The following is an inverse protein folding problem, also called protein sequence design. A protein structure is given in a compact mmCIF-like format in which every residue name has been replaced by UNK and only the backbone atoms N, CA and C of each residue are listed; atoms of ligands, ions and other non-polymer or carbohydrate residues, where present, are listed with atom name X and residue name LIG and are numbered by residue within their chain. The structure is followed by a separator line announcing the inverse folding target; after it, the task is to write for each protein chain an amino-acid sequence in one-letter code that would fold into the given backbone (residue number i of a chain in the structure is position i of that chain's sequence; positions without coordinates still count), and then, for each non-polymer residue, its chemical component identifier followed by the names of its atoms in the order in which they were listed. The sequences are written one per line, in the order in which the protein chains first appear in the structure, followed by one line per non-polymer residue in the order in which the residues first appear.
data_IF_301265456864
#
_entry.id   IF_301265456864
#
_cell.length_a   1.000
_cell.length_b   1.000
_cell.length_c   1.000
_cell.angle_alpha   90.00
_cell.angle_beta   90.00
_cell.angle_gamma   90.00
#
_symmetry.space_group_name_H-M   'P 1'
#
loop_
_entity.id
_entity.type
_entity.pdbx_description
1 polymer ?
#
# COMPACT_ATOMS: atom_id res chain seq x y z
N UNK A 1 15.08 -14.59 15.09
CA UNK A 1 14.04 -15.10 14.53
C UNK A 1 13.56 -14.11 13.29
N UNK A 2 13.44 -14.50 11.90
CA UNK A 2 12.86 -13.61 10.69
C UNK A 2 11.54 -13.92 10.53
N UNK A 3 10.56 -12.74 10.48
CA UNK A 3 9.14 -12.98 10.03
C UNK A 3 9.38 -12.55 8.46
N UNK A 4 9.07 -13.67 7.73
CA UNK A 4 8.38 -13.69 6.22
C UNK A 4 7.10 -14.19 5.96
N UNK A 5 6.24 -14.37 6.39
CA UNK A 5 5.14 -14.83 6.22
C UNK A 5 4.08 -13.21 5.90
N UNK A 6 2.64 -13.64 5.37
CA UNK A 6 1.73 -12.91 5.42
C UNK A 6 1.25 -11.34 6.11
N UNK A 7 0.91 -10.64 5.60
CA UNK A 7 0.34 -9.74 6.75
C UNK A 7 -0.34 -10.59 8.10
N UNK A 8 -0.08 -10.10 9.34
CA UNK A 8 -1.01 -10.98 10.32
C UNK A 8 -2.24 -9.89 10.61
N UNK A 9 -3.44 -9.95 11.31
CA UNK A 9 -4.55 -9.35 11.30
C UNK A 9 -4.60 -9.84 13.36
N UNK A 10 -4.01 -8.52 13.92
CA UNK A 10 -4.41 -9.23 15.38
C UNK A 10 -4.97 -7.21 15.76
N UNK A 11 -5.64 -7.40 17.05
CA UNK A 11 -6.10 -6.42 18.13
C UNK A 11 -4.99 -5.55 18.43
N UNK A 12 -4.20 -6.38 18.56
CA UNK A 12 -2.91 -4.96 19.34
C UNK A 12 -2.08 -5.29 18.24
N UNK A 13 -1.61 -4.18 17.48
CA UNK A 13 -0.70 -3.37 16.05
C UNK A 13 0.70 -3.31 17.04
N UNK A 14 1.72 -4.39 16.73
CA UNK A 14 3.20 -3.94 17.23
C UNK A 14 4.35 -3.96 16.40
N UNK A 15 4.11 -4.71 15.16
CA UNK A 15 4.77 -5.52 14.36
C UNK A 15 5.14 -4.57 12.93
N UNK A 16 5.68 -4.70 12.43
CA UNK A 16 5.49 -4.04 10.96
C UNK A 16 4.43 -5.02 10.26
N UNK A 17 4.20 -6.51 10.31
CA UNK A 17 3.68 -7.20 10.04
C UNK A 17 2.33 -7.14 10.88
N UNK A 18 1.97 -6.39 10.81
CA UNK A 18 0.47 -6.05 11.84
C UNK A 18 -0.07 -5.04 11.01
N UNK A 19 0.72 -4.06 10.53
CA UNK A 19 0.47 -2.90 9.17
C UNK A 19 0.07 -3.78 8.22
N UNK A 20 -1.02 -2.45 7.15
CA UNK A 20 -1.56 -2.39 6.06
C UNK A 20 -0.24 -2.34 4.78
N UNK A 21 1.25 -1.75 5.14
CA UNK A 21 2.20 -1.59 4.37
C UNK A 21 2.98 -2.57 4.00
N UNK A 22 2.73 -3.94 5.03
CA UNK A 22 3.43 -5.06 5.14
C UNK A 22 2.62 -6.09 4.01
N UNK A 23 1.19 -5.88 5.07
CA UNK A 23 0.53 -6.92 4.16
C UNK A 23 -0.40 -6.54 2.68
N UNK A 24 0.24 -5.73 2.51
CA UNK A 24 -0.43 -4.87 0.96
C UNK A 24 0.37 -5.41 -0.22
N UNK A 25 1.53 -4.79 0.49
CA UNK A 25 2.92 -4.53 -0.36
C UNK A 25 3.36 -6.12 -1.26
N UNK A 26 3.32 -5.89 -2.60
CA UNK A 26 3.76 -7.00 -3.22
C UNK A 26 5.26 -7.22 -2.99
N UNK A 27 6.15 -6.41 -2.54
CA UNK A 27 7.52 -7.04 -1.78
C UNK A 27 7.70 -7.50 -0.85
N UNK A 28 6.42 -7.52 0.27
CA UNK A 28 6.73 -8.40 1.92
C UNK A 28 5.77 -8.98 1.88
N UNK A 29 4.49 -8.51 1.65
CA UNK A 29 3.19 -9.39 1.74
C UNK A 29 2.81 -10.49 1.01
N UNK A 30 1.44 -11.52 0.87
CA UNK A 30 1.37 -12.29 0.38
C UNK A 30 0.59 -11.81 -1.12
N UNK A 31 0.70 -11.99 -2.13
CA UNK A 31 0.34 -11.36 -3.44
C UNK A 31 -0.91 -11.99 -3.69
N UNK A 32 -0.98 -13.41 -3.52
CA UNK A 32 -1.61 -14.38 -4.07
C UNK A 32 -2.02 -15.87 -3.11
N UNK A 33 -3.28 -16.31 -3.15
CA UNK A 33 -4.25 -17.56 -2.52
C UNK A 33 -4.59 -18.38 -3.60
N UNK A 34 -4.54 -19.69 -3.55
CA UNK A 34 -4.60 -20.25 -4.23
C UNK A 34 -5.57 -21.61 -3.53
N UNK A 35 -7.08 -21.85 -3.90
CA UNK A 35 -8.15 -22.21 -3.00
C UNK A 35 -8.48 -23.19 -4.42
N UNK A 36 -8.62 -24.33 -3.79
CA UNK A 36 -9.02 -25.52 -4.70
C UNK A 36 -10.56 -25.79 -4.21
N UNK A 37 -11.45 -25.64 -5.29
CA UNK A 37 -12.94 -25.50 -5.60
C UNK A 37 -13.23 -26.58 -6.18
N UNK A 38 -14.19 -27.39 -5.57
CA UNK A 38 -14.85 -28.31 -6.31
C UNK A 38 -16.24 -28.76 -5.66
N UNK A 39 -17.09 -29.95 -5.99
CA UNK A 39 -18.43 -30.38 -5.65
C UNK A 39 -18.42 -31.02 -4.78
N UNK A 40 -17.73 -30.67 -3.20
CA UNK A 40 -18.20 -31.65 -1.89
C UNK A 40 -19.72 -31.61 -1.57
N UNK A 41 -20.10 -30.26 -1.53
CA UNK A 41 -21.54 -30.25 -1.12
C UNK A 41 -22.72 -31.71 -1.56
N UNK A 42 -22.81 -31.93 -2.99
CA UNK A 42 -23.49 -32.96 -3.60
C UNK A 42 -22.93 -34.16 -2.89
N UNK A 43 -21.70 -34.68 -2.54
CA UNK A 43 -21.17 -36.02 -2.16
C UNK A 43 -22.17 -36.25 -0.80
N UNK A 44 -22.27 -35.74 0.22
CA UNK A 44 -23.26 -36.40 1.18
C UNK A 44 -24.51 -36.31 1.25
N UNK A 45 -24.71 -35.45 0.08
CA UNK A 45 -26.27 -35.81 0.15
C UNK A 45 -26.69 -36.70 -0.39
N UNK A 46 -25.90 -37.10 -2.03
CA UNK A 46 -26.19 -38.51 -2.60
C UNK A 46 -25.46 -39.76 -1.99
N UNK A 47 -24.42 -39.63 -0.70
CA UNK A 47 -24.08 -41.27 -0.12
C UNK A 47 -24.65 -41.47 0.44
N UNK A 48 -25.75 -40.50 1.09
CA UNK A 48 -26.94 -41.06 1.90
C UNK A 48 -28.29 -41.84 1.22
N UNK A 49 -28.28 -41.60 -0.24
CA UNK A 49 -29.30 -42.13 -1.20
C UNK A 49 -28.79 -43.07 -1.89
N UNK A 50 -27.80 -43.52 -2.29
CA UNK A 50 -26.90 -44.39 -3.40
C UNK A 50 -25.78 -45.43 -2.99
N UNK A 51 -25.92 -46.51 -2.64
CA UNK A 51 -25.63 -47.22 -2.77
C UNK A 51 -24.85 -48.13 -4.13
N UNK A 52 -24.12 -47.16 -4.82
CA UNK A 52 -22.91 -47.67 -6.00
C UNK A 52 -22.58 -46.23 -7.09
N UNK A 53 -21.65 -45.59 -6.78
CA UNK A 53 -20.98 -45.46 -8.64
C UNK A 53 -19.37 -44.41 -7.92
N UNK A 54 -18.89 -44.94 -8.75
CA UNK A 54 -17.46 -44.25 -8.31
C UNK A 54 -17.15 -42.70 -8.66
N UNK A 55 -17.34 -41.67 -8.23
CA UNK A 55 -17.33 -40.33 -8.53
C UNK A 55 -16.18 -40.05 -8.39
N UNK A 56 -15.88 -39.44 -9.52
CA UNK A 56 -14.68 -38.52 -9.76
C UNK A 56 -14.97 -36.83 -9.63
N UNK A 57 -13.48 -36.53 -8.05
CA UNK A 57 -14.05 -35.52 -7.79
C UNK A 57 -13.08 -34.20 -8.34
N UNK A 58 -14.04 -33.79 -9.02
CA UNK A 58 -13.36 -32.39 -9.80
C UNK A 58 -12.66 -31.56 -9.08
N UNK A 59 -11.46 -31.02 -8.98
CA UNK A 59 -11.09 -29.90 -8.31
C UNK A 59 -10.47 -29.20 -9.07
N UNK A 60 -10.63 -27.84 -8.92
CA UNK A 60 -10.06 -26.97 -9.78
C UNK A 60 -9.66 -25.59 -8.88
N UNK A 61 -8.35 -25.20 -9.48
CA UNK A 61 -7.97 -24.41 -8.67
C UNK A 61 -8.08 -22.86 -8.71
N UNK A 62 -8.83 -22.25 -7.69
CA UNK A 62 -9.08 -20.36 -8.42
C UNK A 62 -7.88 -19.66 -7.56
N UNK A 63 -7.09 -18.92 -8.57
CA UNK A 63 -5.61 -17.92 -7.30
C UNK A 63 -6.59 -16.78 -7.37
N UNK A 64 -6.76 -15.83 -6.37
CA UNK A 64 -7.52 -14.63 -5.90
C UNK A 64 -6.22 -14.07 -5.86
N UNK A 65 -5.95 -12.63 -5.72
CA UNK A 65 -4.63 -11.64 -6.13
C UNK A 65 -5.38 -10.85 -5.52
N UNK A 66 -4.22 -10.05 -4.93
CA UNK A 66 -4.24 -8.72 -4.40
C UNK A 66 -4.80 -7.93 -5.30
N UNK A 67 -5.81 -6.63 -5.31
CA UNK A 67 -5.92 -5.90 -5.88
C UNK A 67 -7.03 -6.20 -7.10
N UNK A 68 -7.41 -6.91 -7.22
CA UNK A 68 -8.90 -7.69 -8.05
C UNK A 68 -10.26 -7.98 -7.50
N UNK A 69 -10.97 -7.65 -7.95
CA UNK A 69 -12.43 -7.68 -7.62
C UNK A 69 -13.67 -8.78 -7.69
N UNK A 70 -13.76 -9.11 -6.56
CA UNK A 70 -14.62 -10.09 -6.24
C UNK A 70 -16.10 -10.00 -5.84
N UNK A 71 -16.76 -10.93 -6.08
CA UNK A 71 -18.62 -11.28 -5.41
C UNK A 71 -17.92 -11.95 -4.28
N UNK A 72 -18.74 -11.86 -2.86
CA UNK A 72 -18.55 -12.24 -1.49
C UNK A 72 -20.18 -12.42 -0.31
N UNK A 73 -20.16 -13.30 0.07
CA UNK A 73 -21.28 -13.50 0.93
C UNK A 73 -20.97 -12.58 1.91
N UNK A 74 -22.19 -11.68 2.56
CA UNK A 74 -22.08 -10.78 3.89
C UNK A 74 -23.42 -11.50 4.44
N UNK A 75 -23.48 -11.68 5.66
CA UNK A 75 -24.89 -11.96 6.19
C UNK A 75 -26.00 -12.25 5.51
N UNK A 76 -25.90 -13.85 4.34
CA UNK A 76 -26.52 -13.94 3.67
C UNK A 76 -26.90 -12.77 2.15
N UNK A 77 -26.54 -11.70 2.25
CA UNK A 77 -26.21 -10.94 1.04
C UNK A 77 -24.80 -11.08 0.42
N UNK A 78 -25.35 -10.85 -1.22
CA UNK A 78 -24.35 -10.71 -2.18
C UNK A 78 -23.57 -9.10 -2.49
N UNK A 79 -22.26 -9.45 -2.01
CA UNK A 79 -21.54 -7.76 -2.04
C UNK A 79 -20.65 -7.92 -2.83
N UNK A 80 -19.68 -6.82 -3.13
CA UNK A 80 -18.58 -6.57 -3.85
C UNK A 80 -18.08 -5.95 -3.15
N UNK A 81 -16.31 -6.66 -3.41
CA UNK A 81 -15.06 -5.46 -2.45
C UNK A 81 -14.28 -6.06 -3.44
N UNK A 82 -12.76 -5.36 -3.44
CA UNK A 82 -11.59 -4.99 -3.96
C UNK A 82 -10.77 -5.76 -2.90
N UNK A 83 -9.91 -7.13 -3.13
CA UNK A 83 -8.79 -7.36 -3.06
C UNK A 83 -7.94 -6.69 -2.12
N UNK A 84 -8.24 -6.45 -0.80
CA UNK A 84 -6.33 -5.66 -0.39
C UNK A 84 -5.21 -6.45 -0.11
N UNK A 85 -5.66 -7.19 0.55
CA UNK A 85 -4.60 -8.12 0.98
C UNK A 85 -4.97 -9.66 1.67
N UNK A 86 -3.96 -10.29 1.65
CA UNK A 86 -4.15 -12.22 2.12
C UNK A 86 -3.59 -12.25 3.45
N UNK A 87 -4.23 -12.10 4.54
CA UNK A 87 -3.61 -11.89 5.88
C UNK A 87 -3.68 -13.12 6.45
N UNK A 88 -2.89 -13.25 7.71
CA UNK A 88 -3.29 -14.81 8.85
C UNK A 88 -3.86 -13.89 9.90
N UNK A 89 -5.07 -14.52 10.00
CA UNK A 89 -5.90 -14.42 11.08
C UNK A 89 -5.98 -15.84 12.68
N UNK A 90 -5.81 -15.77 13.98
CA UNK A 90 -5.17 -17.04 14.39
C UNK A 90 -4.94 -17.98 13.71
N UNK A 91 -3.60 -17.86 13.19
CA UNK A 91 -3.53 -19.10 12.02
C UNK A 91 -3.74 -19.27 10.76
N UNK A 92 -4.81 -18.61 10.44
CA UNK A 92 -5.63 -19.33 9.05
C UNK A 92 -5.35 -18.02 8.46
N UNK A 93 -5.40 -18.55 6.93
CA UNK A 93 -5.24 -17.55 5.81
C UNK A 93 -6.73 -16.60 5.78
N UNK A 94 -7.05 -15.60 5.25
CA UNK A 94 -8.06 -15.25 5.02
C UNK A 94 -7.69 -14.10 4.03
N UNK A 95 -9.07 -13.38 3.77
CA UNK A 95 -9.04 -11.81 2.75
C UNK A 95 -9.35 -10.59 3.36
N UNK A 96 -8.47 -9.70 3.23
CA UNK A 96 -8.83 -8.03 3.42
C UNK A 96 -9.67 -7.97 2.47
N UNK A 97 -10.89 -7.44 2.47
CA UNK A 97 -11.39 -6.57 1.27
C UNK A 97 -11.67 -5.38 1.85
N UNK A 98 -11.82 -4.51 0.88
CA UNK A 98 -12.32 -3.23 0.61
C UNK A 98 -13.89 -3.30 0.34
N UNK A 99 -14.86 -2.44 0.85
CA UNK A 99 -16.28 -3.68 0.47
C UNK A 99 -16.48 -2.19 -0.61
N UNK A 100 -17.45 -2.28 -1.38
CA UNK A 100 -18.06 -1.83 -2.33
C UNK A 100 -19.22 -1.73 -2.39
N UNK A 101 -20.01 -0.74 -2.78
CA UNK A 101 -21.25 -0.32 -2.34
C UNK A 101 -21.92 -0.17 -3.69
N UNK A 102 -23.30 -0.87 -4.13
CA UNK A 102 -24.43 -0.77 -4.99
C UNK A 102 -24.98 0.23 -4.87
N UNK A 103 -26.16 1.35 -5.63
CA UNK A 103 -27.06 2.07 -5.75
C UNK A 103 -27.71 2.06 -4.49
N UNK A 104 -28.35 0.69 -4.17
CA UNK A 104 -28.72 0.56 -2.90
C UNK A 104 -28.22 0.54 -1.24
N UNK A 105 -27.31 0.71 -1.71
CA UNK A 105 -26.25 0.61 -0.63
C UNK A 105 -26.09 1.34 0.41
N UNK A 106 -26.14 2.82 -0.52
CA UNK A 106 -25.84 4.38 -0.46
C UNK A 106 -26.91 4.98 0.70
N UNK A 107 -26.30 5.97 1.53
CA UNK A 107 -27.35 6.51 2.44
C UNK A 107 -28.25 7.02 1.59
N UNK A 108 -29.30 7.02 1.76
CA UNK A 108 -30.77 7.93 1.22
C UNK A 108 -30.39 8.84 0.17
N UNK A 109 -30.31 9.88 0.85
CA UNK A 109 -29.47 11.88 0.34
C UNK A 109 -28.60 11.73 -1.16
N UNK A 110 -28.03 10.51 -1.51
CA UNK A 110 -27.38 10.27 -2.83
C UNK A 110 -28.08 10.11 -3.55
N UNK A 111 -29.31 9.07 -3.23
CA UNK A 111 -30.59 8.76 -4.20
C UNK A 111 -30.72 10.21 -5.32
N UNK A 112 -30.18 9.87 -6.30
CA UNK A 112 -31.07 10.81 -7.49
C UNK A 112 -31.20 9.97 -8.76
N UNK A 113 -31.60 10.53 -9.75
CA UNK A 113 -32.07 10.28 -11.03
C UNK A 113 -31.08 9.86 -11.83
N UNK A 114 -30.23 10.42 -11.38
CA UNK A 114 -28.93 10.90 -12.73
C UNK A 114 -28.07 9.37 -12.44
N UNK A 115 -28.02 9.06 -11.12
CA UNK A 115 -27.35 7.33 -10.27
C UNK A 115 -28.43 6.34 -10.83
N UNK A 116 -29.75 6.67 -10.57
CA UNK A 116 -30.47 5.42 -10.77
C UNK A 116 -30.55 5.09 -12.09
N UNK A 117 -30.02 6.24 -13.30
CA UNK A 117 -30.08 5.85 -14.48
C UNK A 117 -29.03 4.51 -14.72
N UNK A 118 -27.69 4.72 -13.66
CA UNK A 118 -26.52 4.17 -13.72
C UNK A 118 -26.14 2.64 -12.62
N UNK A 119 -27.88 2.43 -12.14
CA UNK A 119 -27.58 1.97 -10.67
C UNK A 119 -27.28 0.18 -11.10
N UNK A 120 -27.15 0.24 -12.36
CA UNK A 120 -26.51 -1.80 -12.68
C UNK A 120 -25.47 -1.47 -13.09
N UNK A 121 -24.39 -0.41 -13.44
CA UNK A 121 -23.04 -0.32 -13.85
C UNK A 121 -22.19 0.35 -13.21
N UNK A 122 -22.84 1.06 -12.49
CA UNK A 122 -21.94 2.19 -10.98
C UNK A 122 -21.85 1.62 -10.06
N UNK A 123 -20.53 1.46 -9.38
CA UNK A 123 -20.31 1.19 -7.77
C UNK A 123 -19.74 2.22 -6.91
N UNK A 124 -19.64 2.19 -5.63
CA UNK A 124 -18.94 3.07 -4.92
C UNK A 124 -17.93 2.33 -4.53
N UNK A 125 -16.75 2.84 -4.19
CA UNK A 125 -16.21 2.12 -3.35
C UNK A 125 -15.75 3.05 -1.84
N UNK A 126 -15.97 1.98 -0.83
CA UNK A 126 -15.63 2.86 0.37
C UNK A 126 -14.68 2.84 1.09
N UNK A 127 -14.39 3.76 1.39
CA UNK A 127 -13.37 4.39 1.84
C UNK A 127 -12.53 3.67 2.86
N UNK A 128 -11.01 3.12 2.19
CA UNK A 128 -10.65 2.21 3.61
C UNK A 128 -10.26 2.63 4.59
N UNK A 129 -10.03 3.65 5.12
CA UNK A 129 -9.83 4.23 6.14
C UNK A 129 -11.36 4.37 6.96
N UNK A 130 -11.90 4.05 6.93
CA UNK A 130 -13.23 3.55 8.00
C UNK A 130 -13.35 2.12 8.13
N UNK A 131 -13.86 1.94 9.28
CA UNK A 131 -13.78 0.55 10.05
C UNK A 131 -15.08 0.03 9.25
N UNK A 132 -16.25 0.48 8.97
CA UNK A 132 -17.16 -0.17 7.66
C UNK A 132 -16.42 -0.09 6.60
N UNK A 133 -15.60 0.05 6.32
CA UNK A 133 -14.98 0.35 4.37
C UNK A 133 -14.09 -0.92 4.14
N UNK A 134 -13.60 -1.90 5.82
CA UNK A 134 -12.82 -2.93 5.39
C UNK A 134 -13.77 -4.22 5.88
N UNK A 135 -13.74 -5.45 5.23
CA UNK A 135 -13.65 -6.35 5.60
C UNK A 135 -12.84 -7.66 5.42
N UNK A 136 -12.36 -8.53 6.63
CA UNK A 136 -12.11 -10.02 6.46
C UNK A 136 -13.11 -11.15 6.20
N UNK A 137 -12.72 -11.69 5.59
CA UNK A 137 -13.67 -12.86 4.87
C UNK A 137 -12.66 -13.79 4.25
N UNK A 138 -13.26 -15.14 5.32
CA UNK A 138 -12.86 -16.55 4.55
C UNK A 138 -12.61 -16.44 3.06
N UNK A 139 -12.09 -17.69 2.27
CA UNK A 139 -11.94 -17.66 1.26
C UNK A 139 -12.90 -18.13 0.57
N UNK A 140 -13.83 -19.10 1.21
CA UNK A 140 -14.81 -19.56 0.86
C UNK A 140 -16.44 -18.80 0.52
N UNK A 141 -16.18 -17.47 1.39
CA UNK A 141 -16.75 -16.76 1.14
C UNK A 141 -17.04 -15.70 -0.07
N UNK A 142 -15.59 -16.03 -0.98
CA UNK A 142 -16.01 -15.72 -2.32
C UNK A 142 -16.54 -16.17 -3.09
N UNK A 143 -17.76 -15.98 -3.60
CA UNK A 143 -19.15 -16.49 -4.80
C UNK A 143 -17.99 -16.39 -5.79
N UNK A 144 -17.32 -15.37 -6.44
CA UNK A 144 -16.70 -15.31 -8.05
C UNK A 144 -15.56 -14.35 -7.64
N UNK A 145 -14.91 -14.25 -8.85
CA UNK A 145 -14.53 -12.93 -9.33
C UNK A 145 -14.96 -12.46 -10.39
N UNK A 146 -14.96 -10.35 -10.49
CA UNK A 146 -15.78 -9.67 -11.19
C UNK A 146 -14.71 -8.86 -12.06
N UNK A 147 -14.91 -8.71 -12.99
CA UNK A 147 -14.66 -7.22 -14.08
C UNK A 147 -15.36 -6.23 -13.64
N UNK A 148 -14.27 -5.30 -12.78
CA UNK A 148 -14.89 -3.87 -11.95
C UNK A 148 -13.60 -2.98 -12.78
N UNK A 149 -13.56 -1.95 -13.28
CA UNK A 149 -12.83 -0.82 -13.59
C UNK A 149 -13.13 0.35 -13.14
N UNK A 150 -11.93 0.41 -12.32
CA UNK A 150 -12.04 1.96 -12.07
C UNK A 150 -11.50 3.27 -12.66
N UNK A 151 -12.92 4.15 -12.92
CA UNK A 151 -12.82 5.30 -14.39
C UNK A 151 -11.93 6.42 -13.70
N UNK A 152 -10.54 6.74 -13.85
CA UNK A 152 -9.72 7.74 -13.66
C UNK A 152 -10.00 8.64 -14.75
N UNK A 153 -10.29 9.00 -15.78
CA UNK A 153 -10.21 9.72 -17.24
C UNK A 153 -10.53 9.35 -18.18
N UNK A 154 -11.36 7.84 -18.60
CA UNK A 154 -11.53 7.31 -19.93
C UNK A 154 -13.15 7.83 -19.42
N UNK A 155 -13.71 7.62 -20.99
CA UNK A 155 -15.18 7.62 -21.03
C UNK A 155 -15.83 6.66 -21.66
N UNK A 156 -15.29 5.57 -21.75
CA UNK A 156 -15.66 4.24 -22.11
C UNK A 156 -16.48 3.62 -21.05
N UNK A 157 -17.35 3.21 -20.71
CA UNK A 157 -18.21 3.01 -20.07
C UNK A 157 -18.72 1.30 -20.60
N UNK A 158 -18.58 0.39 -20.66
CA UNK A 158 -18.83 -0.52 -21.40
C UNK A 158 -19.21 -2.05 -20.31
N UNK A 159 -18.73 -1.73 -18.96
CA UNK A 159 -19.02 -3.00 -18.23
C UNK A 159 -19.27 -1.84 -16.68
N UNK A 160 -19.39 -2.73 -15.69
CA UNK A 160 -19.06 -2.36 -14.46
C UNK A 160 -18.00 -1.90 -13.81
N UNK A 161 -18.01 -0.28 -13.25
CA UNK A 161 -17.11 0.65 -13.20
C UNK A 161 -17.81 1.59 -11.70
N UNK A 162 -16.27 1.91 -11.10
CA UNK A 162 -16.14 2.86 -10.23
C UNK A 162 -15.79 4.24 -10.55
N UNK A 163 -16.72 5.35 -10.39
CA UNK A 163 -16.13 6.33 -10.57
C UNK A 163 -16.06 7.50 -9.23
N UNK A 164 -16.36 7.03 -7.85
CA UNK A 164 -16.52 7.42 -6.40
C UNK A 164 -16.45 6.97 -5.80
N UNK A 165 -16.01 7.39 -4.63
CA UNK A 165 -15.44 7.05 -3.40
C UNK A 165 -16.51 7.42 -2.52
N UNK A 166 -16.81 6.53 -1.73
CA UNK A 166 -17.61 6.77 -0.24
C UNK A 166 -17.03 6.88 0.61
N UNK A 167 -17.03 8.21 1.82
CA UNK A 167 -15.78 8.07 2.51
C UNK A 167 -16.99 8.92 4.01
N UNK A 168 -16.49 9.29 5.20
CA UNK A 168 -17.08 10.34 6.18
C UNK A 168 -16.10 11.72 6.19
N UNK A 169 -16.77 12.76 6.47
CA UNK A 169 -15.74 13.86 6.85
C UNK A 169 -16.83 14.57 8.14
N UNK A 170 -16.13 15.06 9.08
CA UNK A 170 -16.82 15.61 10.60
C UNK A 170 -18.26 14.53 11.11
N UNK A 171 -18.47 12.96 10.67
CA UNK A 171 -19.62 11.98 10.63
C UNK A 171 -20.62 12.23 9.53
N UNK A 172 -20.10 12.99 8.77
CA UNK A 172 -21.41 13.07 7.78
C UNK A 172 -20.40 12.30 6.11
N UNK A 173 -21.48 11.72 5.72
CA UNK A 173 -21.43 11.09 4.73
C UNK A 173 -21.10 11.95 3.57
N UNK A 174 -19.75 11.37 2.68
CA UNK A 174 -19.76 12.58 1.33
C UNK A 174 -19.33 11.60 0.22
N UNK A 175 -19.16 11.46 -1.04
CA UNK A 175 -18.81 11.36 -1.73
C UNK A 175 -16.97 12.27 -2.77
N UNK A 176 -16.39 11.87 -3.15
CA UNK A 176 -15.47 12.00 -3.64
C UNK A 176 -15.29 11.21 -4.83
N UNK A 177 -14.48 12.45 -6.16
CA UNK A 177 -13.67 11.58 -7.05
C UNK A 177 -12.96 10.46 -6.86
N UNK A 178 -12.76 8.82 -7.82
CA UNK A 178 -12.22 8.13 -7.94
C UNK A 178 -10.76 8.57 -7.90
N UNK A 179 -10.69 9.76 -8.48
CA UNK A 179 -9.41 10.28 -8.52
C UNK A 179 -8.79 11.01 -7.14
N UNK A 180 -9.14 10.48 -6.25
CA UNK A 180 -8.46 10.47 -4.99
C UNK A 180 -8.60 9.18 -3.95
N UNK A 181 -8.54 8.02 -4.91
CA UNK A 181 -8.75 6.67 -4.37
C UNK A 181 -7.27 6.75 -3.59
N UNK A 182 -6.79 5.86 -2.74
CA UNK A 182 -5.44 5.22 -2.87
C UNK A 182 -5.81 3.64 -3.29
N UNK A 183 -4.16 4.24 -4.20
CA UNK A 183 -3.94 3.06 -5.22
C UNK A 183 -3.19 2.20 -4.44
N UNK A 184 -3.40 0.94 -4.88
CA UNK A 184 -3.31 -0.39 -4.23
C UNK A 184 -1.61 -0.19 -4.57
N UNK A 185 -0.85 -1.00 -3.61
CA UNK A 185 0.78 -1.31 -3.83
C UNK A 185 1.20 -1.94 -5.59
N UNK A 186 0.35 -3.01 -5.29
CA UNK A 186 0.52 -3.44 -6.62
C UNK A 186 0.37 -2.72 -8.04
N UNK A 187 -0.44 -1.51 -7.89
CA UNK A 187 -0.70 -0.38 -9.54
C UNK A 187 1.11 0.23 -9.55
N UNK A 188 1.89 0.31 -8.22
CA UNK A 188 2.76 1.01 -8.81
C UNK A 188 4.20 0.37 -8.41
N UNK A 189 4.16 -0.62 -7.68
CA UNK A 189 5.42 -1.77 -6.97
C UNK A 189 4.91 -2.86 -7.77
N UNK A 190 6.05 -3.69 -8.21
CA UNK A 190 5.49 -5.17 -8.66
C UNK A 190 6.84 -5.82 -8.18
N UNK A 191 6.50 -6.94 -7.75
CA UNK A 191 7.45 -8.50 -7.35
C UNK A 191 8.20 -8.94 -8.44
N UNK A 192 9.39 -9.01 -8.74
CA UNK A 192 10.22 -9.45 -9.59
C UNK A 192 10.30 -11.12 -9.46
N UNK A 193 9.40 -11.68 -9.59
CA UNK A 193 9.89 -13.75 -9.61
C UNK A 193 11.25 -13.77 -10.03
N UNK A 194 11.58 -14.61 -9.30
CA UNK A 194 12.91 -15.34 -9.87
C UNK A 194 12.97 -15.85 -10.77
N UNK A 195 14.00 -15.42 -11.98
CA UNK A 195 14.08 -16.56 -12.96
C UNK A 195 14.08 -17.62 -13.39
N UNK A 196 13.34 -18.03 -14.57
CA UNK A 196 13.33 -19.64 -14.51
C UNK A 196 13.98 -20.92 -13.66
N UNK A 197 15.41 -20.41 -13.77
CA UNK A 197 16.50 -21.06 -13.59
C UNK A 197 16.41 -21.29 -11.89
N UNK A 198 15.76 -20.25 -11.21
CA UNK A 198 15.72 -19.93 -9.80
C UNK A 198 14.45 -20.05 -9.11
N UNK A 199 13.41 -20.64 -9.69
CA UNK A 199 11.96 -20.95 -9.37
C UNK A 199 12.02 -21.70 -8.43
N UNK A 200 12.67 -23.01 -8.42
CA UNK A 200 12.79 -23.85 -6.90
C UNK A 200 13.12 -23.31 -5.74
N UNK A 201 13.66 -22.16 -5.94
CA UNK A 201 14.08 -21.68 -4.33
C UNK A 201 13.28 -20.72 -3.59
N UNK A 202 13.22 -21.22 -2.00
CA UNK A 202 12.58 -20.31 -1.02
C UNK A 202 13.15 -18.99 -1.36
N UNK A 203 11.72 -17.97 -1.87
CA UNK A 203 11.92 -16.50 -1.68
C UNK A 203 11.62 -15.91 -0.75
N UNK A 204 12.80 -15.56 -0.45
CA UNK A 204 13.16 -14.51 1.20
C UNK A 204 12.50 -12.94 0.68
N UNK A 205 11.71 -12.40 1.60
CA UNK A 205 11.63 -11.06 1.52
C UNK A 205 11.84 -10.41 2.72
N UNK A 206 13.14 -9.05 2.29
CA UNK A 206 13.35 -8.31 3.22
C UNK A 206 12.63 -7.05 3.71
N UNK A 207 12.10 -6.23 4.52
CA UNK A 207 11.84 -5.22 4.69
C UNK A 207 12.81 -4.38 5.29
N UNK A 208 12.92 -3.10 4.73
CA UNK A 208 14.14 -2.55 5.15
C UNK A 208 13.65 -1.37 5.69
N UNK A 209 14.08 -0.84 7.08
CA UNK A 209 13.56 0.22 7.58
C UNK A 209 15.00 1.23 7.95
N UNK A 210 14.79 2.17 7.25
CA UNK A 210 15.71 3.60 7.19
C UNK A 210 15.62 4.72 8.35
N UNK A 211 16.50 5.14 9.09
CA UNK A 211 16.59 5.90 9.87
C UNK A 211 17.36 6.72 9.30
N UNK A 212 17.12 8.27 9.43
CA UNK A 212 17.98 9.59 9.36
C UNK A 212 18.37 10.66 9.87
N UNK A 213 18.61 10.92 10.96
CA UNK A 213 19.12 11.65 11.76
C UNK A 213 20.03 12.64 11.62
N UNK A 214 19.69 13.85 12.43
CA UNK A 214 20.78 14.70 12.44
C UNK A 214 21.09 15.29 13.88
N UNK A 215 22.47 15.07 14.24
CA UNK A 215 22.67 14.93 15.90
C UNK A 215 24.28 15.53 15.88
N UNK A 216 24.02 16.31 17.26
CA UNK A 216 25.25 17.46 17.73
C UNK A 216 26.23 16.40 17.85
N UNK A 217 27.06 16.89 17.51
CA UNK A 217 28.74 15.91 17.77
C UNK A 217 28.89 15.84 19.22
N UNK A 218 29.06 17.19 19.44
CA UNK A 218 29.36 17.61 20.87
C UNK A 218 28.37 18.78 21.42
N UNK A 219 27.87 18.72 23.16
CA UNK A 219 27.01 19.96 23.26
C UNK A 219 26.65 21.20 22.65
N UNK A 220 28.09 21.65 22.02
CA UNK A 220 28.09 23.23 21.89
C UNK A 220 28.59 23.64 20.49
N UNK A 221 28.32 22.35 19.43
CA UNK A 221 29.24 22.51 17.90
C UNK A 221 27.82 23.21 17.37
N UNK A 222 28.47 24.08 16.62
CA UNK A 222 27.11 24.71 15.42
C UNK A 222 27.00 24.07 14.18
N UNK A 223 27.73 22.50 14.27
CA UNK A 223 27.28 22.02 12.72
C UNK A 223 27.08 20.63 13.29
N UNK A 224 25.97 20.18 12.75
CA UNK A 224 25.13 18.60 12.78
C UNK A 224 26.38 17.77 12.00
N UNK A 225 26.32 16.64 12.57
CA UNK A 225 26.61 15.47 12.17
C UNK A 225 25.37 14.69 11.42
N UNK A 226 25.45 13.92 10.27
CA UNK A 226 24.04 12.86 9.83
C UNK A 226 24.35 11.79 10.22
N UNK A 227 23.30 11.03 10.88
CA UNK A 227 23.53 9.73 10.79
C UNK A 227 22.42 8.81 9.81
N UNK A 228 22.90 7.69 9.26
CA UNK A 228 21.86 7.04 8.26
C UNK A 228 22.33 5.75 9.20
N UNK A 229 21.00 5.32 9.54
CA UNK A 229 20.80 3.41 9.70
C UNK A 229 19.83 3.17 8.93
N UNK A 230 19.95 1.48 9.21
CA UNK A 230 19.19 0.61 8.73
C UNK A 230 18.72 -0.45 9.57
N UNK A 231 17.51 -1.00 9.76
CA UNK A 231 17.14 -2.45 10.65
C UNK A 231 16.31 -3.03 8.92
N UNK A 232 16.17 -4.43 10.07
CA UNK A 232 15.29 -5.75 9.31
C UNK A 232 13.96 -5.26 9.98
N UNK A 233 13.06 -5.01 8.97
CA UNK A 233 11.64 -4.80 10.06
C UNK A 233 10.98 -6.41 10.10
N UNK A 234 11.43 -7.30 9.49
CA UNK A 234 11.44 -8.48 9.62
C UNK A 234 11.64 -9.06 11.04
N UNK A 235 12.47 -8.72 11.98
CA UNK A 235 13.26 -8.85 13.24
C UNK A 235 11.47 -8.55 14.31
N UNK A 236 11.34 -9.04 15.23
CA UNK A 236 10.45 -8.72 16.18
C UNK A 236 10.65 -7.10 17.10
N UNK A 237 9.37 -6.51 17.15
CA UNK A 237 9.98 -5.24 18.41
C UNK A 237 10.61 -5.13 19.22
N UNK A 238 10.82 -6.23 20.02
CA UNK A 238 12.17 -6.41 21.16
C UNK A 238 13.06 -6.66 20.45
N UNK A 239 13.42 -7.03 19.62
CA UNK A 239 14.71 -7.79 18.69
C UNK A 239 15.00 -6.35 18.42
N UNK A 240 14.28 -5.64 17.36
CA UNK A 240 14.32 -4.26 16.86
C UNK A 240 15.48 -3.51 17.83
N UNK A 241 14.51 -3.27 19.47
CA UNK A 241 15.72 -2.15 20.43
C UNK A 241 16.82 -2.62 20.53
N UNK A 242 17.11 -3.37 20.19
CA UNK A 242 18.56 -4.00 20.41
C UNK A 242 19.84 -3.34 20.09
N UNK A 243 21.05 -1.95 20.41
CA UNK A 243 22.06 -1.96 19.56
C UNK A 243 22.44 -2.91 18.21
N UNK A 244 22.61 -3.79 18.52
CA UNK A 244 23.18 -4.65 17.43
C UNK A 244 22.76 -5.52 16.51
N UNK A 245 21.07 -4.81 16.67
CA UNK A 245 20.14 -5.00 15.05
C UNK A 245 20.21 -3.67 14.85
N UNK A 246 20.92 -2.75 14.82
CA UNK A 246 21.02 -1.20 14.27
C UNK A 246 21.87 -1.44 12.87
N UNK A 247 21.60 -1.45 11.67
CA UNK A 247 23.38 -1.20 11.08
C UNK A 247 23.47 0.14 10.69
N UNK A 248 24.43 0.52 11.24
CA UNK A 248 25.12 1.84 10.60
C UNK A 248 25.57 1.77 9.02
N UNK A 249 24.80 2.26 8.26
CA UNK A 249 25.42 2.51 7.11
C UNK A 249 26.64 3.67 6.83
N UNK A 250 26.14 4.65 7.73
CA UNK A 250 27.06 5.56 7.69
C UNK A 250 27.08 6.99 8.10
N UNK A 251 28.03 8.00 8.18
CA UNK A 251 27.43 9.36 8.85
C UNK A 251 28.38 10.35 7.68
N UNK A 252 27.54 11.14 7.55
CA UNK A 252 27.63 12.33 6.77
C UNK A 252 28.39 13.75 7.37
N UNK A 253 29.42 13.93 6.96
CA UNK A 253 29.88 15.21 8.25
C UNK A 253 29.35 16.67 7.54
N UNK A 254 29.66 17.62 7.94
CA UNK A 254 28.91 19.33 8.08
C UNK A 254 29.40 19.07 6.46
N UNK A 255 28.30 19.78 5.62
CA UNK A 255 28.53 20.36 4.28
C UNK A 255 28.83 19.23 3.63
N UNK A 256 28.23 17.56 4.28
CA UNK A 256 28.24 16.86 2.92
C UNK A 256 26.55 16.55 2.26
N UNK A 257 26.22 15.79 1.25
CA UNK A 257 25.05 15.70 0.82
C UNK A 257 24.53 14.70 1.06
N UNK A 258 23.35 14.29 1.53
CA UNK A 258 22.71 12.97 1.76
C UNK A 258 22.62 11.92 0.81
N UNK A 259 22.07 12.77 -0.60
CA UNK A 259 22.02 12.75 -1.68
C UNK A 259 23.24 11.70 -2.56
N UNK A 260 24.78 12.28 -2.03
CA UNK A 260 25.97 11.84 -2.48
C UNK A 260 26.36 10.74 -2.03
N UNK A 261 25.70 10.96 -0.66
CA UNK A 261 26.46 9.77 0.52
C UNK A 261 25.47 8.38 0.10
N UNK A 262 24.69 8.31 0.13
CA UNK A 262 23.23 7.42 -0.28
C UNK A 262 23.44 6.58 -1.49
N UNK A 263 23.37 7.00 -2.43
CA UNK A 263 23.62 6.76 -3.69
C UNK A 263 24.44 5.33 -4.05
N UNK A 264 25.07 4.57 -3.57
CA UNK A 264 25.75 3.59 -3.68
C UNK A 264 24.71 2.24 -2.76
N UNK A 265 24.22 3.06 -1.77
CA UNK A 265 22.89 2.40 -1.30
C UNK A 265 21.58 1.80 -2.12
N UNK A 266 21.33 3.25 -2.83
CA UNK A 266 20.40 3.33 -3.74
C UNK A 266 20.57 2.23 -4.57
N UNK A 267 21.79 2.04 -5.43
CA UNK A 267 21.88 1.25 -6.45
C UNK A 267 22.13 -0.25 -6.43
N UNK A 268 22.16 -0.49 -4.41
CA UNK A 268 22.61 -1.86 -4.21
C UNK A 268 20.79 -2.37 -4.29
N UNK A 269 19.78 -1.24 -3.41
CA UNK A 269 18.28 -1.62 -3.43
C UNK A 269 17.88 -2.15 -4.54
N UNK A 270 18.58 -1.33 -5.55
CA UNK A 270 17.80 -1.34 -6.96
C UNK A 270 18.21 -2.78 -7.26
N UNK A 271 18.96 -3.28 -6.67
CA UNK A 271 19.41 -5.24 -7.46
C UNK A 271 18.35 -5.90 -6.57
N UNK A 272 18.21 -5.72 -5.59
CA UNK A 272 17.73 -6.23 -4.60
C UNK A 272 16.41 -6.20 -4.39
N UNK A 273 15.77 -5.22 -4.91
CA UNK A 273 13.99 -5.29 -5.26
C UNK A 273 13.57 -6.05 -6.55
N UNK A 274 14.62 -6.48 -7.32
CA UNK A 274 14.81 -7.47 -8.58
C UNK A 274 15.17 -8.62 -8.24
N UNK A 275 15.75 -8.85 -6.44
CA UNK A 275 16.22 -10.35 -6.44
C UNK A 275 17.67 -10.63 -6.61
N UNK A 276 18.21 -11.51 -5.65
CA UNK A 276 19.30 -12.28 -6.09
C UNK A 276 19.21 -13.23 -5.36
N UNK A 277 20.67 -14.16 -5.48
CA UNK A 277 20.82 -15.25 -5.05
C UNK A 277 21.87 -15.14 -4.07
N UNK A 278 21.23 -15.65 -2.30
CA UNK A 278 21.74 -15.84 -1.47
C UNK A 278 22.34 -16.95 -0.48
N UNK A 279 23.50 -17.01 -0.15
CA UNK A 279 23.62 -18.48 0.91
C UNK A 279 23.25 -18.43 1.94
N UNK A 280 22.48 -18.66 2.84
CA UNK A 280 22.25 -18.36 4.33
C UNK A 280 22.53 -19.61 4.84
N UNK A 281 23.52 -19.80 5.97
CA UNK A 281 23.49 -20.86 6.61
C UNK A 281 24.02 -22.19 5.91
N UNK A 282 24.67 -21.98 4.00
CA UNK A 282 24.33 -23.18 3.64
C UNK A 282 23.33 -23.87 2.74
N UNK A 283 21.95 -22.82 3.20
CA UNK A 283 20.85 -22.95 1.81
C UNK A 283 20.86 -21.94 1.23
N UNK A 284 20.25 -22.20 -0.43
CA UNK A 284 20.84 -21.42 -1.33
C UNK A 284 19.33 -21.05 -1.43
N UNK A 285 18.94 -18.96 -1.19
CA UNK A 285 17.63 -18.46 -0.86
C UNK A 285 17.56 -17.88 -2.75
N UNK A 286 16.13 -17.30 -3.14
CA UNK A 286 16.29 -16.17 -3.56
C UNK A 286 15.60 -15.12 -2.65
N UNK A 287 16.74 -14.11 -2.37
CA UNK A 287 16.50 -12.63 -1.75
C UNK A 287 16.27 -11.64 -2.44
N UNK A 288 14.86 -10.98 -1.97
CA UNK A 288 14.56 -9.78 -2.51
C UNK A 288 14.51 -8.63 -1.32
N UNK A 289 14.27 -7.75 -1.29
CA UNK A 289 14.74 -6.70 0.17
C UNK A 289 13.97 -6.02 -0.68
N UNK A 290 12.91 -4.77 -0.54
CA UNK A 290 12.40 -3.34 -0.75
C UNK A 290 12.42 -2.58 0.64
N UNK A 291 13.07 -1.23 0.49
CA UNK A 291 12.79 -0.15 1.59
C UNK A 291 11.00 -0.31 1.98
N UNK A 292 10.77 0.15 3.18
CA UNK A 292 9.97 -0.65 3.59
C UNK A 292 9.37 0.87 4.51
N UNK A 293 10.15 1.59 5.58
CA UNK A 293 9.63 3.21 6.21
C UNK A 293 10.99 3.27 6.53
N UNK A 294 10.84 4.82 6.20
CA UNK A 294 12.10 5.89 6.34
C UNK A 294 11.75 6.78 7.65
N UNK A 295 12.18 6.49 8.33
CA UNK A 295 11.46 7.43 9.85
C UNK A 295 12.91 8.36 9.94
N UNK A 296 12.56 9.99 9.99
CA UNK A 296 13.28 10.73 10.13
C UNK A 296 12.85 12.25 11.15
N UNK A 297 12.83 13.03 11.32
CA UNK A 297 12.25 14.36 11.72
C UNK A 297 11.89 15.13 10.79
N UNK A 298 10.78 15.85 11.11
CA UNK A 298 9.85 16.82 10.07
C UNK A 298 10.58 17.49 8.85
N UNK A 299 11.86 18.07 8.59
CA UNK A 299 12.57 18.48 8.33
C UNK A 299 12.93 17.65 7.11
N UNK A 300 13.80 16.71 7.64
CA UNK A 300 14.32 15.69 6.74
C UNK A 300 13.46 14.68 6.27
N UNK A 301 12.47 14.31 6.86
CA UNK A 301 11.30 13.60 6.05
C UNK A 301 10.42 14.11 5.06
N UNK A 302 10.24 15.64 4.66
CA UNK A 302 9.58 16.39 4.52
C UNK A 302 10.71 16.26 3.66
N UNK A 303 11.83 16.77 3.27
CA UNK A 303 13.11 16.50 2.00
C UNK A 303 13.30 15.82 1.17
N UNK A 304 13.06 13.91 2.46
CA UNK A 304 13.30 12.64 1.70
C UNK A 304 11.67 12.44 0.92
N UNK A 305 10.76 12.79 1.44
CA UNK A 305 9.66 12.73 0.68
C UNK A 305 9.07 14.27 -0.98
N UNK A 306 10.25 14.40 -1.18
CA UNK A 306 10.17 15.48 -2.19
C UNK A 306 9.36 16.84 -1.49
N UNK A 307 8.45 17.32 -0.48
CA UNK A 307 8.03 18.03 0.00
C UNK A 307 8.44 19.12 0.85
N UNK A 308 8.42 20.45 0.39
CA UNK A 308 8.58 21.50 1.23
C UNK A 308 8.41 21.58 2.80
N UNK A 309 9.46 22.22 3.23
CA UNK A 309 9.76 22.21 5.19
C UNK A 309 8.12 22.85 5.42
N UNK A 310 8.08 22.35 6.66
CA UNK A 310 6.94 23.35 7.30
C UNK A 310 6.68 24.64 7.18
N UNK A 311 7.60 25.42 7.16
CA UNK A 311 7.43 26.83 7.02
C UNK A 311 6.89 27.09 5.88
N UNK A 312 6.57 26.13 4.69
CA UNK A 312 6.09 26.61 3.26
C UNK A 312 4.32 27.13 3.34
N UNK A 313 3.70 27.49 2.45
CA UNK A 313 2.81 27.93 2.01
C UNK A 313 1.78 26.41 2.41
N UNK A 314 2.37 25.57 1.65
CA UNK A 314 1.85 23.69 1.75
C UNK A 314 3.33 22.84 2.30
N UNK A 315 3.30 22.53 3.80
CA UNK A 315 4.70 21.82 3.99
C UNK A 315 3.80 20.75 4.95
N UNK A 316 2.82 20.06 4.90
CA UNK A 316 2.68 18.53 5.57
C UNK A 316 2.94 17.60 4.57
N UNK A 317 3.44 16.77 5.25
CA UNK A 317 4.03 15.56 4.31
C UNK A 317 2.44 14.48 3.68
N UNK A 318 1.71 14.98 4.46
CA UNK A 318 0.51 13.78 4.36
C UNK A 318 -0.44 15.06 3.70
N UNK A 319 -0.88 15.99 3.77
CA UNK A 319 -1.95 16.75 2.91
C UNK A 319 -2.14 18.26 2.47
N UNK A 320 -2.67 18.57 1.36
CA UNK A 320 -2.37 19.80 0.40
C UNK A 320 -2.74 21.30 1.45
N UNK A 321 -3.45 20.64 2.74
CA UNK A 321 -3.72 22.11 3.62
C UNK A 321 -2.87 23.29 3.58
N UNK A 322 -3.60 24.19 3.29
CA UNK A 322 -2.59 25.93 3.12
C UNK A 322 -2.26 25.67 5.38
N UNK A 323 -1.02 26.60 5.41
CA UNK A 323 -0.46 26.86 6.84
C UNK A 323 -1.64 27.71 7.48
N UNK A 324 -1.98 28.74 6.96
CA UNK A 324 -3.60 29.94 7.16
C UNK A 324 -4.48 28.90 7.86
N UNK A 325 -4.81 27.26 7.40
CA UNK A 325 -5.76 26.93 7.82
C UNK A 325 -5.66 25.06 8.26
N UNK A 326 -4.29 25.40 9.26
CA UNK A 326 -3.59 24.36 9.66
C UNK A 326 -4.26 23.96 11.20
N UNK A 327 -4.93 24.95 11.63
CA UNK A 327 -5.90 25.06 12.69
C UNK A 327 -6.99 24.77 12.73
N UNK A 328 -7.45 25.00 11.10
CA UNK A 328 -9.10 24.67 10.77
C UNK A 328 -9.41 23.04 11.08
N UNK A 329 -10.39 22.60 12.17
CA UNK A 329 -11.07 21.60 12.15
C UNK A 329 -11.70 20.89 11.48
N UNK A 330 -12.44 21.89 11.06
CA UNK A 330 -13.18 21.59 9.67
C UNK A 330 -13.29 21.18 8.61
N UNK A 331 -11.91 21.31 8.42
CA UNK A 331 -11.65 20.90 6.73
C UNK A 331 -11.50 19.37 6.54
N UNK A 332 -12.14 19.15 4.77
CA UNK A 332 -12.14 18.17 4.40
C UNK A 332 -11.37 17.78 3.86
N UNK A 333 -9.50 16.91 5.03
CA UNK A 333 -8.49 16.71 4.79
C UNK A 333 -8.63 15.57 3.65
N UNK A 334 -9.69 14.58 3.51
CA UNK A 334 -9.92 13.20 2.54
C UNK A 334 -9.68 13.98 0.96
N UNK A 335 -10.42 15.58 1.06
CA UNK A 335 -10.45 15.90 -0.48
C UNK A 335 -9.02 16.18 -0.33
N UNK A 336 -8.08 16.71 0.20
CA UNK A 336 -6.91 17.37 0.29
C UNK A 336 -5.53 16.23 0.56
N UNK A 337 -5.70 15.22 0.46
CA UNK A 337 -4.66 14.35 0.71
C UNK A 337 -3.17 14.37 -0.13
N UNK A 338 -1.99 14.35 0.12
CA UNK A 338 -1.48 13.57 -0.93
C UNK A 338 -1.27 12.17 -1.06
N UNK A 339 -2.15 12.08 -2.58
CA UNK A 339 -2.09 10.86 -2.94
C UNK A 339 -0.41 10.87 -3.69
N UNK A 340 -0.41 9.55 -3.78
CA UNK A 340 1.22 9.11 -4.30
C UNK A 340 1.38 9.40 -5.63
N UNK A 341 0.25 9.03 -6.80
CA UNK A 341 0.19 8.94 -8.00
C UNK A 341 -0.17 10.59 -8.45
N UNK A 342 -0.99 11.54 -7.63
CA UNK A 342 -1.33 12.74 -7.73
C UNK A 342 0.27 13.46 -7.99
N UNK A 343 0.72 13.30 -6.49
CA UNK A 343 2.29 13.50 -6.57
C UNK A 343 3.28 13.46 -7.64
N UNK A 344 3.33 12.50 -8.22
CA UNK A 344 3.73 11.92 -9.33
C UNK A 344 3.84 13.05 -10.65
N UNK A 345 2.38 12.91 -10.94
CA UNK A 345 1.62 13.96 -12.02
C UNK A 345 1.92 15.29 -11.68
N UNK A 346 2.00 15.76 -10.37
CA UNK A 346 2.43 17.31 -10.33
C UNK A 346 3.77 17.35 -10.17
N UNK A 347 4.99 16.52 -9.73
CA UNK A 347 5.93 16.97 -10.33
C UNK A 347 6.22 16.55 -11.67
N UNK A 348 5.70 15.77 -12.83
CA UNK A 348 5.45 16.02 -14.26
C UNK A 348 5.11 17.41 -14.27
N UNK A 349 4.51 18.05 -14.06
CA UNK A 349 3.91 19.53 -14.03
C UNK A 349 4.72 19.93 -13.51
N UNK A 350 5.72 19.95 -12.84
CA UNK A 350 6.63 20.71 -12.36
C UNK A 350 7.84 20.94 -13.12
N UNK A 351 8.28 19.54 -13.62
CA UNK A 351 9.24 19.61 -14.51
C UNK A 351 9.05 20.07 -15.84
N UNK A 352 8.22 19.69 -16.56
CA UNK A 352 7.58 20.31 -18.01
C UNK A 352 7.17 21.62 -17.93
N UNK A 353 7.17 22.32 -16.90
CA UNK A 353 6.85 23.81 -17.01
C UNK A 353 7.94 24.85 -17.70
N UNK A 354 7.72 25.38 -18.61
CA UNK A 354 8.46 26.22 -19.94
C UNK A 354 9.93 27.41 -19.07
N UNK A 355 9.18 27.71 -18.05
CA UNK A 355 10.14 28.63 -16.91
C UNK A 355 10.82 28.15 -15.74
N UNK A 356 11.98 29.11 -15.36
CA UNK A 356 12.04 28.65 -13.88
C UNK A 356 11.05 28.92 -12.78
N UNK A 357 10.25 30.53 -13.37
CA UNK A 357 9.75 31.19 -12.42
C UNK A 357 8.29 29.90 -12.36
N UNK A 358 7.49 29.66 -13.54
CA UNK A 358 6.53 28.88 -13.53
C UNK A 358 6.56 27.51 -12.59
N UNK A 359 7.96 27.15 -12.52
CA UNK A 359 8.56 25.33 -12.14
C UNK A 359 8.31 26.04 -10.57
N UNK A 360 8.83 27.36 -10.12
CA UNK A 360 8.97 27.74 -8.75
C UNK A 360 7.61 28.20 -7.98
N UNK A 361 6.39 28.46 -9.40
CA UNK A 361 5.33 28.46 -8.58
C UNK A 361 4.10 27.11 -8.39
N UNK A 362 4.62 26.63 -9.06
CA UNK A 362 3.84 24.93 -9.41
C UNK A 362 4.27 24.37 -8.16
N UNK A 363 5.51 24.10 -7.76
CA UNK A 363 5.93 24.16 -6.46
C UNK A 363 5.54 24.38 -5.38
N UNK A 364 5.74 25.77 -5.41
CA UNK A 364 4.91 26.21 -4.03
C UNK A 364 3.63 26.27 -3.96
N UNK A 365 2.95 26.08 -5.15
CA UNK A 365 0.99 25.91 -5.02
C UNK A 365 1.14 24.01 -4.84
N UNK A 366 1.40 23.26 -5.15
CA UNK A 366 1.82 21.98 -4.95
C UNK A 366 2.42 21.40 -3.33
N UNK A 367 3.26 22.20 -2.83
CA UNK A 367 4.08 22.21 -1.76
C UNK A 367 5.20 21.43 -2.15
N UNK A 368 5.59 21.01 -3.17
CA UNK A 368 6.52 20.09 -3.47
C UNK A 368 7.66 21.05 -3.79
N UNK A 369 9.15 20.37 -4.15
CA UNK A 369 10.45 20.54 -4.59
C UNK A 369 10.49 20.41 -5.63
N UNK A 370 11.70 21.41 -6.55
CA UNK A 370 11.54 21.18 -8.17
C UNK A 370 12.76 20.45 -8.42
N UNK A 371 12.96 19.19 -7.19
CA UNK A 371 13.69 18.02 -8.02
C UNK A 371 13.02 16.78 -6.84
N UNK A 372 13.12 15.66 -7.38
CA UNK A 372 12.91 14.45 -6.88
C UNK A 372 13.71 13.90 -5.83
N UNK A 373 13.03 13.38 -4.73
CA UNK A 373 14.13 12.77 -3.64
C UNK A 373 15.14 11.62 -4.07
N UNK A 374 15.93 11.44 -3.77
CA UNK A 374 16.92 10.05 -4.41
C UNK A 374 16.15 9.02 -3.71
N UNK A 375 15.52 8.79 -2.78
CA UNK A 375 14.39 7.77 -2.45
C UNK A 375 13.43 7.17 -3.95
N UNK A 376 13.03 8.31 -4.18
CA UNK A 376 12.20 7.87 -5.59
C UNK A 376 12.85 7.06 -6.45
N UNK A 377 13.69 6.59 -6.70
CA UNK A 377 14.25 5.37 -7.53
C UNK A 377 13.99 4.46 -7.39
N UNK A 378 13.24 4.16 -5.97
CA UNK A 378 13.05 2.56 -5.67
C UNK A 378 11.47 2.65 -5.47
N UNK A 379 11.16 1.22 -5.08
CA UNK A 379 9.78 1.14 -4.74
C UNK A 379 9.50 1.35 -3.47
N UNK A 380 8.79 2.35 -3.36
CA UNK A 380 8.04 2.41 -1.74
C UNK A 380 7.26 3.40 -2.01
N UNK A 381 6.12 3.51 -0.71
CA UNK A 381 5.06 4.67 -0.39
C UNK A 381 6.00 5.63 0.12
N UNK A 382 6.01 7.15 -1.02
CA UNK A 382 6.27 8.32 -0.42
C UNK A 382 6.42 9.04 0.29
N UNK A 383 5.36 9.06 1.10
CA UNK A 383 4.12 9.80 2.14
C UNK A 383 4.21 9.10 3.07
N UNK A 384 4.84 8.04 3.44
CA UNK A 384 4.80 6.98 4.85
C UNK A 384 6.32 7.34 5.52
#
# INVERSE_FOLDING_TARGET
MLYFGPGIETEEKKEFWHGDLWAESPLFGQEKIAVNRGTFALLLYYKLISSCSSFYISLYLVVFRSNKFVMYKENGSQRFGRIRSIILVDGELQIKLQRIYTYNELPNYFHCNARSITSESQLWLVDQYLEEGSIIIYTYEIIRKVDITIVRESNIIDKIFIKEILYKNNGHWKLRNVNLDYMHPCEYSTLALPPPQYSNFQVLKLFIDLYYDDFGTYRNVYHSLSGVYVQLGNMPFDARKYLHNHFILGFIPFGGHFEDFIRPFIEDMKQLERGTLMNVQGTDYWVIAGLGCVTADLPQGNDLAGVKRHGALRGCRTCLVAKENSTDITLDIASVFHYHYITDTQFECIFTASTIKQQNDLAKEYGLRTRLPILDQLQRERHL
#
